data_IF_156748436441
#
_entry.id   IF_156748436441
#
_cell.length_a   1.000
_cell.length_b   1.000
_cell.length_c   1.000
_cell.angle_alpha   90.00
_cell.angle_beta   90.00
_cell.angle_gamma   90.00
#
_symmetry.space_group_name_H-M   'P 1'
#
loop_
_entity.id
_entity.type
_entity.pdbx_description
1 polymer ?
#
# COMPACT_ATOMS: atom_id res chain seq x y z
N UNK A 1 23.87 -7.56 -20.52
CA UNK A 1 23.59 -6.43 -20.00
C UNK A 1 22.79 -6.41 -18.86
N UNK A 2 22.88 -5.27 -17.50
CA UNK A 2 22.56 -5.76 -16.40
C UNK A 2 21.72 -5.57 -16.20
N UNK A 3 20.73 -6.28 -15.14
CA UNK A 3 19.50 -5.95 -14.69
C UNK A 3 19.26 -4.91 -14.70
N UNK A 4 20.24 -4.52 -13.64
CA UNK A 4 20.39 -2.52 -13.26
C UNK A 4 20.04 -1.85 -14.41
N UNK A 5 20.68 -2.18 -15.71
CA UNK A 5 20.11 -0.85 -16.80
C UNK A 5 19.06 -1.15 -17.57
N UNK A 6 18.29 -2.48 -17.56
CA UNK A 6 16.93 -2.59 -17.63
C UNK A 6 15.77 -1.65 -17.00
N UNK A 7 16.45 -1.52 -15.89
CA UNK A 7 15.37 -0.98 -14.47
C UNK A 7 15.52 0.77 -14.59
N UNK A 8 16.55 0.99 -15.22
CA UNK A 8 16.69 2.35 -15.27
C UNK A 8 16.22 2.66 -17.08
N UNK A 9 15.54 2.24 -17.69
CA UNK A 9 15.44 2.29 -18.92
C UNK A 9 13.94 4.15 -18.55
N UNK A 10 14.32 5.31 -19.01
CA UNK A 10 13.15 6.34 -19.20
C UNK A 10 11.72 5.77 -19.17
N UNK A 11 11.21 4.90 -19.92
CA UNK A 11 10.12 4.13 -19.73
C UNK A 11 9.41 3.68 -18.42
N UNK A 12 10.52 3.25 -17.45
CA UNK A 12 9.94 2.22 -16.55
C UNK A 12 10.33 3.02 -14.87
N UNK A 13 10.86 4.28 -14.98
CA UNK A 13 10.99 5.50 -14.32
C UNK A 13 9.92 5.37 -13.23
N UNK A 14 8.38 5.90 -13.60
CA UNK A 14 7.32 6.28 -13.21
C UNK A 14 7.15 4.50 -12.11
N UNK A 15 7.05 3.80 -12.72
CA UNK A 15 7.02 2.85 -11.95
C UNK A 15 7.73 2.18 -10.96
N UNK A 16 9.27 2.36 -11.18
CA UNK A 16 10.27 1.59 -9.97
C UNK A 16 10.61 2.81 -9.08
N UNK A 17 10.20 3.98 -9.45
CA UNK A 17 10.59 5.02 -8.30
C UNK A 17 10.07 5.07 -7.01
N UNK A 18 8.59 4.82 -7.15
CA UNK A 18 7.80 5.25 -5.94
C UNK A 18 8.31 3.98 -5.27
N UNK A 19 8.41 2.58 -5.26
CA UNK A 19 8.79 1.24 -5.06
C UNK A 19 10.03 1.31 -4.15
N UNK A 20 10.70 2.12 -4.60
CA UNK A 20 12.02 2.20 -4.15
C UNK A 20 12.13 3.05 -3.11
N UNK A 21 11.20 4.45 -3.31
CA UNK A 21 11.18 5.11 -2.27
C UNK A 21 10.14 4.41 -1.18
N UNK A 22 9.08 3.93 -1.01
CA UNK A 22 8.37 3.23 -0.68
C UNK A 22 9.28 2.20 0.43
N UNK A 23 9.95 1.90 -0.03
CA UNK A 23 11.28 0.50 0.50
C UNK A 23 12.02 1.70 1.66
N UNK A 24 12.80 2.71 0.76
CA UNK A 24 13.75 3.78 2.13
C UNK A 24 12.53 4.20 3.10
N UNK A 25 11.35 4.56 3.19
CA UNK A 25 10.71 5.14 3.84
C UNK A 25 10.33 4.34 4.38
N UNK A 26 9.74 2.65 4.46
CA UNK A 26 9.28 1.76 5.25
C UNK A 26 10.61 1.20 6.23
N UNK A 27 11.95 1.60 5.64
CA UNK A 27 13.10 1.04 6.85
C UNK A 27 12.81 2.23 7.56
N UNK A 28 13.28 3.70 7.26
CA UNK A 28 12.84 4.89 8.81
C UNK A 28 11.52 4.38 9.40
N UNK A 29 10.00 3.81 8.88
CA UNK A 29 9.42 3.90 9.87
C UNK A 29 9.45 2.62 10.78
N UNK A 30 9.94 1.74 10.21
CA UNK A 30 9.92 0.61 10.85
C UNK A 30 11.56 0.96 12.28
N UNK A 31 12.41 1.91 11.91
CA UNK A 31 13.43 1.99 12.64
C UNK A 31 12.71 2.82 14.16
N UNK A 32 11.64 3.96 13.25
CA UNK A 32 11.23 4.95 14.25
C UNK A 32 10.03 4.41 15.32
N UNK A 33 9.05 3.19 14.86
CA UNK A 33 8.26 2.28 15.41
C UNK A 33 8.73 1.50 16.55
N UNK A 34 9.61 0.56 15.43
CA UNK A 34 10.27 0.04 16.91
C UNK A 34 11.25 -0.19 17.26
N UNK A 35 12.79 0.76 17.09
CA UNK A 35 13.98 1.15 17.31
C UNK A 35 14.23 1.18 18.45
N UNK A 36 12.95 1.90 18.93
CA UNK A 36 13.56 2.60 20.38
C UNK A 36 13.16 1.06 21.58
N UNK A 37 12.62 0.23 21.37
CA UNK A 37 12.28 -1.31 21.73
C UNK A 37 13.58 -2.01 22.64
N UNK A 38 14.78 -1.58 22.10
CA UNK A 38 16.35 -2.31 22.73
C UNK A 38 16.41 -1.39 23.94
N UNK A 39 15.91 0.01 23.92
CA UNK A 39 16.63 0.98 24.90
C UNK A 39 15.49 1.72 25.80
N UNK A 40 15.05 0.43 26.77
CA UNK A 40 14.23 0.82 27.89
C UNK A 40 14.32 1.39 28.81
N UNK A 41 15.81 1.93 29.21
CA UNK A 41 15.89 2.58 30.20
C UNK A 41 15.69 4.32 30.10
N UNK A 42 16.02 4.26 28.00
CA UNK A 42 15.77 5.92 28.10
C UNK A 42 14.90 6.48 28.52
N UNK A 43 14.60 8.01 28.76
CA UNK A 43 13.51 8.57 28.90
C UNK A 43 12.62 8.36 27.98
N UNK A 44 11.05 7.98 28.20
CA UNK A 44 10.21 8.32 27.36
C UNK A 44 10.07 9.59 26.52
N UNK A 45 9.98 10.73 27.19
CA UNK A 45 10.41 12.19 26.03
C UNK A 45 11.22 11.93 25.10
N UNK A 46 12.95 11.45 25.70
CA UNK A 46 13.61 11.59 24.38
C UNK A 46 13.58 10.13 22.94
N UNK A 47 12.85 9.42 23.65
CA UNK A 47 12.46 8.55 22.98
C UNK A 47 11.50 8.63 21.77
N UNK A 48 10.15 9.36 22.27
CA UNK A 48 9.52 9.84 21.75
C UNK A 48 9.90 11.27 20.42
N UNK A 49 10.87 12.26 20.70
CA UNK A 49 11.84 13.19 19.98
C UNK A 49 12.82 12.84 18.98
N UNK A 50 13.51 11.40 19.69
CA UNK A 50 14.42 10.85 18.54
C UNK A 50 13.52 9.98 17.49
N UNK A 51 12.19 9.24 17.71
CA UNK A 51 11.33 8.26 16.91
C UNK A 51 11.20 9.73 15.88
N UNK A 52 10.53 10.54 16.41
CA UNK A 52 9.95 11.67 15.28
C UNK A 52 10.65 12.03 14.32
N UNK A 53 11.93 12.80 15.00
CA UNK A 53 13.00 13.03 14.02
C UNK A 53 12.68 11.99 12.86
N UNK A 54 13.49 10.33 13.32
CA UNK A 54 13.51 9.07 12.01
C UNK A 54 12.25 9.59 10.97
N UNK A 55 11.34 9.61 12.00
CA UNK A 55 9.54 9.46 11.26
C UNK A 55 9.87 11.08 10.34
N UNK A 56 10.44 11.85 10.39
CA UNK A 56 9.77 12.88 9.52
C UNK A 56 11.30 12.87 8.52
N UNK A 57 11.95 11.80 8.44
CA UNK A 57 12.87 11.68 7.33
C UNK A 57 11.95 10.45 6.56
N UNK A 58 11.72 9.51 6.94
CA UNK A 58 10.66 8.81 6.88
C UNK A 58 9.55 9.48 5.41
N UNK A 59 8.92 10.47 6.51
CA UNK A 59 8.16 11.19 5.64
C UNK A 59 8.71 11.93 4.67
N UNK A 60 9.93 12.55 4.15
CA UNK A 60 10.64 12.92 3.27
C UNK A 60 10.68 11.56 1.86
N UNK A 61 10.70 10.40 1.96
CA UNK A 61 10.65 9.78 1.33
C UNK A 61 9.32 8.79 0.77
N UNK A 62 7.97 9.14 1.86
CA UNK A 62 6.83 8.65 1.77
C UNK A 62 5.97 9.20 0.52
N UNK A 63 6.19 10.69 1.12
CA UNK A 63 5.06 11.62 0.26
C UNK A 63 5.40 11.67 -1.51
N UNK A 64 6.87 12.34 -1.76
CA UNK A 64 7.60 11.52 -3.03
C UNK A 64 7.20 10.31 -3.56
N UNK A 65 7.26 9.30 -3.34
CA UNK A 65 6.47 8.12 -3.26
C UNK A 65 5.26 8.08 -4.04
N UNK A 66 4.47 8.34 -3.14
CA UNK A 66 3.12 8.24 -3.27
C UNK A 66 2.58 9.35 -4.10
N UNK A 67 3.45 10.75 -4.55
CA UNK A 67 3.12 11.67 -5.48
C UNK A 67 3.67 11.31 -7.02
N UNK A 68 4.54 10.33 -7.03
CA UNK A 68 5.37 10.04 -8.26
C UNK A 68 4.46 8.66 -8.78
N UNK A 69 4.19 7.69 -7.74
CA UNK A 69 3.73 6.50 -7.75
C UNK A 69 1.83 6.91 -8.62
N UNK A 70 1.29 7.34 -7.39
CA UNK A 70 0.09 8.35 -8.40
C UNK A 70 -0.42 8.11 -9.40
N UNK A 71 0.77 8.75 -10.10
CA UNK A 71 0.83 9.05 -12.14
C UNK A 71 0.67 7.51 -12.27
N UNK A 72 0.59 6.65 -11.74
CA UNK A 72 0.97 5.28 -12.49
C UNK A 72 0.60 3.82 -11.71
N UNK A 73 0.03 3.96 -10.70
CA UNK A 73 -0.60 3.61 -9.52
C UNK A 73 -1.95 3.90 -9.05
N UNK A 74 -3.27 3.29 -8.90
CA UNK A 74 -4.29 3.90 -8.39
C UNK A 74 -3.61 3.71 -7.11
N UNK A 75 -4.51 4.82 -5.46
CA UNK A 75 -4.05 4.85 -4.32
C UNK A 75 -4.34 3.38 -3.89
N UNK A 76 -5.47 2.44 -4.35
CA UNK A 76 -5.17 1.23 -3.74
C UNK A 76 -4.03 0.18 -4.18
N UNK A 77 -3.96 0.11 -5.50
CA UNK A 77 -2.29 -0.09 -5.73
C UNK A 77 -1.21 -0.27 -5.00
N UNK A 78 -1.00 1.35 -4.38
CA UNK A 78 -0.05 2.18 -4.02
C UNK A 78 0.07 1.83 -2.38
N UNK A 79 -1.36 1.82 -1.84
CA UNK A 79 -1.22 1.23 -0.29
C UNK A 79 -1.09 -0.64 -0.02
N UNK A 80 -1.82 -1.16 -1.12
CA UNK A 80 -0.98 -2.57 -1.21
C UNK A 80 0.49 -3.10 -1.28
N UNK A 81 1.04 -2.33 -2.27
CA UNK A 81 2.24 -2.31 -2.65
C UNK A 81 3.73 -1.78 -1.31
N UNK A 82 2.62 -0.74 -0.68
CA UNK A 82 3.22 -0.43 0.59
C UNK A 82 3.18 -1.42 1.82
N UNK A 83 1.93 -1.92 2.11
CA UNK A 83 1.88 -3.06 3.17
C UNK A 83 2.57 -4.28 2.90
N UNK A 84 2.88 -4.83 1.74
CA UNK A 84 3.80 -5.57 1.12
C UNK A 84 5.51 -5.57 0.99
N UNK A 85 5.76 -4.52 1.24
CA UNK A 85 7.31 -3.91 1.67
C UNK A 85 7.21 -3.85 3.09
N UNK A 86 5.96 -3.45 3.56
CA UNK A 86 6.19 -3.22 5.03
C UNK A 86 6.38 -4.49 5.72
N UNK A 87 5.54 -5.57 5.16
CA UNK A 87 5.65 -6.84 5.70
C UNK A 87 7.03 -7.46 5.82
N UNK A 88 8.02 -7.06 4.33
CA UNK A 88 9.43 -7.64 3.82
C UNK A 88 10.59 -7.19 4.80
N UNK A 89 10.29 -5.92 5.05
CA UNK A 89 10.91 -4.66 5.79
C UNK A 89 10.98 -5.07 7.19
N UNK A 90 9.96 -5.29 7.64
CA UNK A 90 9.39 -5.67 8.98
C UNK A 90 10.21 -7.06 10.05
N UNK A 91 9.77 -7.90 8.48
CA UNK A 91 10.46 -9.20 8.58
C UNK A 91 11.76 -9.35 8.60
N UNK A 92 12.55 -8.52 8.06
CA UNK A 92 13.57 -8.42 7.83
C UNK A 92 14.57 -7.38 9.30
N UNK A 93 13.93 -6.96 9.59
CA UNK A 93 14.19 -5.83 10.92
C UNK A 93 14.22 -6.65 11.89
N UNK A 94 12.88 -7.48 12.75
CA UNK A 94 13.07 -8.44 13.20
C UNK A 94 14.21 -9.31 13.54
N UNK A 95 14.36 -10.02 12.29
CA UNK A 95 15.57 -11.01 12.34
C UNK A 95 16.64 -10.32 12.82
N UNK A 96 17.25 -9.18 11.91
CA UNK A 96 18.81 -8.47 12.42
C UNK A 96 19.20 -7.64 13.16
N UNK A 97 17.92 -7.02 13.62
CA UNK A 97 17.71 -6.02 15.45
C UNK A 97 17.54 -6.66 15.84
N UNK A 98 16.37 -7.65 16.52
CA UNK A 98 15.95 -8.22 17.69
C UNK A 98 16.66 -9.61 17.76
N UNK A 99 17.46 -10.12 16.26
CA UNK A 99 17.79 -11.65 16.98
C UNK A 99 16.77 -12.61 16.62
N UNK A 100 15.21 -12.24 16.60
CA UNK A 100 14.31 -13.05 16.59
C UNK A 100 13.66 -13.02 15.16
N UNK A 101 13.84 -14.47 14.57
CA UNK A 101 13.42 -15.08 13.16
C UNK A 101 11.55 -15.06 13.26
N UNK A 102 11.26 -15.31 12.23
CA UNK A 102 10.05 -15.01 12.25
C UNK A 102 9.43 -16.87 12.47
N UNK A 103 8.79 -16.50 12.91
CA UNK A 103 7.98 -18.20 13.29
C UNK A 103 6.95 -18.77 11.92
N UNK A 104 7.01 -19.58 11.69
CA UNK A 104 5.79 -20.41 10.11
C UNK A 104 4.72 -19.63 10.80
N UNK A 105 4.20 -19.35 12.14
CA UNK A 105 2.69 -18.83 12.15
C UNK A 105 2.55 -18.07 11.48
N UNK A 106 3.70 -17.11 12.32
CA UNK A 106 3.42 -15.29 11.98
C UNK A 106 4.19 -15.05 9.83
N UNK A 107 4.85 -16.21 9.49
CA UNK A 107 5.03 -16.45 8.09
C UNK A 107 3.97 -16.32 7.40
N UNK A 108 3.01 -17.43 7.70
CA UNK A 108 1.87 -17.93 7.08
C UNK A 108 1.05 -16.29 7.29
N UNK A 109 0.37 -15.78 8.45
CA UNK A 109 0.13 -14.49 8.69
C UNK A 109 0.18 -13.33 7.70
N UNK A 110 2.00 -13.04 7.67
CA UNK A 110 1.81 -12.06 6.88
C UNK A 110 1.70 -12.20 5.51
N UNK A 111 1.95 -13.77 4.90
CA UNK A 111 1.70 -14.22 3.41
C UNK A 111 -0.24 -13.91 3.37
N UNK A 112 -1.04 -14.34 4.62
CA UNK A 112 -1.93 -14.05 4.23
C UNK A 112 -3.44 -12.84 4.17
N UNK A 113 -2.11 -11.96 4.84
CA UNK A 113 -2.22 -10.13 4.78
C UNK A 113 -1.61 -9.74 3.42
N UNK A 114 -0.87 -10.20 2.76
CA UNK A 114 -0.33 -9.84 1.52
C UNK A 114 -1.09 -10.15 0.41
N UNK A 115 -1.48 -11.44 0.42
CA UNK A 115 -2.71 -11.63 -0.63
C UNK A 115 -4.13 -11.04 -0.32
N UNK A 116 -4.86 -11.03 0.60
CA UNK A 116 -5.95 -10.71 0.89
C UNK A 116 -6.39 -8.86 -0.15
N UNK A 117 -5.31 -8.22 -0.66
CA UNK A 117 -5.80 -6.92 -1.64
C UNK A 117 -6.27 -7.61 -2.99
N UNK A 118 -5.68 -8.52 -3.37
CA UNK A 118 -5.52 -8.99 -4.52
C UNK A 118 -7.37 -10.20 -4.58
N UNK A 119 -7.97 -10.94 -3.81
CA UNK A 119 -8.87 -11.19 -3.47
C UNK A 119 -9.85 -10.05 -3.72
N UNK A 120 -9.79 -8.31 -2.99
CA UNK A 120 -10.32 -7.54 -3.00
C UNK A 120 -10.68 -6.31 -4.67
N UNK A 121 -9.38 -6.61 -4.96
CA UNK A 121 -9.41 -6.34 -6.58
C UNK A 121 -10.06 -6.88 -7.20
N UNK A 122 -10.04 -8.38 -6.95
CA UNK A 122 -10.85 -9.12 -8.17
C UNK A 122 -12.17 -9.27 -8.38
N UNK A 123 -12.72 -9.26 -6.82
CA UNK A 123 -14.10 -8.59 -6.92
C UNK A 123 -14.79 -7.13 -6.85
N UNK A 124 -13.78 -6.27 -7.08
CA UNK A 124 -13.57 -4.89 -7.73
C UNK A 124 -14.38 -5.06 -9.27
N UNK A 125 -13.34 -5.76 -10.00
CA UNK A 125 -13.13 -5.99 -11.24
C UNK A 125 -14.32 -6.64 -11.94
N UNK A 126 -14.83 -7.26 -11.21
CA UNK A 126 -16.56 -8.25 -11.28
C UNK A 126 -17.51 -7.42 -10.98
N UNK A 127 -17.29 -6.58 -10.03
CA UNK A 127 -18.59 -5.65 -9.73
C UNK A 127 -18.80 -4.59 -11.09
N UNK A 128 -17.60 -4.09 -11.04
CA UNK A 128 -17.35 -3.10 -12.39
C UNK A 128 -17.71 -3.28 -13.62
N UNK A 129 -18.11 -4.94 -13.95
CA UNK A 129 -18.19 -5.56 -15.33
C UNK A 129 -17.09 -5.50 -16.45
N UNK A 130 -15.67 -5.14 -15.92
CA UNK A 130 -14.70 -5.38 -16.39
C UNK A 130 -13.86 -6.95 -16.61
N UNK A 131 -14.41 -7.58 -15.88
CA UNK A 131 -14.25 -8.93 -15.90
C UNK A 131 -15.61 -9.98 -16.93
N UNK A 132 -15.12 -10.41 -17.81
CA UNK A 132 -15.81 -11.01 -18.43
C UNK A 132 -15.38 -12.48 -18.03
N UNK A 133 -16.52 -13.37 -17.46
CA UNK A 133 -15.86 -14.85 -17.06
C UNK A 133 -15.79 -15.54 -18.02
N UNK A 134 -14.79 -16.24 -18.40
CA UNK A 134 -14.60 -17.57 -19.75
C UNK A 134 -15.22 -18.13 -19.96
N UNK A 135 -16.85 -18.02 -19.00
CA UNK A 135 -17.80 -19.09 -19.59
C UNK A 135 -19.01 -18.02 -20.28
N UNK A 136 -18.82 -17.28 -20.97
CA UNK A 136 -19.48 -16.26 -21.78
C UNK A 136 -20.85 -15.97 -20.70
N UNK A 137 -21.02 -16.30 -20.04
CA UNK A 137 -22.63 -15.67 -19.11
C UNK A 137 -22.15 -14.68 -18.86
N UNK A 138 -22.76 -13.32 -19.51
CA UNK A 138 -23.01 -12.02 -19.20
C UNK A 138 -24.75 -12.39 -18.88
N UNK A 139 -24.95 -12.33 -17.73
CA UNK A 139 -26.18 -11.86 -17.36
C UNK A 139 -26.74 -10.52 -17.03
N UNK A 140 -26.82 -9.73 -18.11
CA UNK A 140 -27.57 -7.91 -17.67
C UNK A 140 -28.70 -8.01 -16.76
N UNK A 141 -27.98 -7.51 -15.48
CA UNK A 141 -28.85 -7.70 -14.44
C UNK A 141 -29.80 -6.44 -14.98
N UNK A 142 -31.03 -6.50 -14.80
CA UNK A 142 -31.99 -5.65 -15.21
C UNK A 142 -31.86 -4.43 -14.13
N UNK A 143 -31.51 -3.13 -14.94
CA UNK A 143 -31.83 -1.77 -14.48
C UNK A 143 -33.44 -1.61 -14.06
N UNK A 144 -33.85 -1.96 -12.89
CA UNK A 144 -35.20 -1.53 -12.85
C UNK A 144 -35.47 -0.18 -12.51
N UNK A 145 -35.98 0.20 -14.14
CA UNK A 145 -36.29 1.97 -14.02
C UNK A 145 -36.84 2.54 -12.63
N UNK A 146 -35.87 3.33 -11.68
CA UNK A 146 -36.38 3.86 -11.04
C UNK A 146 -36.36 5.27 -11.77
N UNK A 147 -38.17 5.61 -12.16
CA UNK A 147 -38.81 6.87 -12.70
C UNK A 147 -38.64 8.21 -11.47
N UNK A 148 -38.09 8.67 -11.56
CA UNK A 148 -37.78 10.02 -10.63
C UNK A 148 -39.12 10.62 -11.15
N UNK A 149 -40.11 10.90 -10.21
CA UNK A 149 -41.49 11.71 -10.26
C UNK A 149 -40.54 13.14 -10.19
N UNK A 150 -41.01 13.89 -11.62
CA UNK A 150 -40.12 15.43 -11.83
C UNK A 150 -41.21 16.15 -10.68
N UNK A 151 -40.13 16.70 -10.07
CA UNK A 151 -41.16 17.67 -8.89
C UNK A 151 -41.19 19.00 -9.60
N UNK A 152 -42.47 19.18 -10.68
CA UNK A 152 -43.13 20.98 -10.54
C UNK A 152 -42.88 21.77 -9.87
N UNK A 153 -41.74 22.45 -10.02
CA UNK A 153 -42.00 23.92 -9.24
C UNK A 153 -42.78 24.80 -9.55
N UNK A 154 -44.07 25.42 -8.90
CA UNK A 154 -45.01 26.81 -9.21
C UNK A 154 -44.08 27.84 -9.34
N UNK A 155 -44.92 28.10 -10.66
CA UNK A 155 -44.34 29.32 -10.69
C UNK A 155 -44.17 30.86 -10.09
N UNK A 156 -43.24 31.77 -10.35
CA UNK A 156 -43.19 32.55 -8.51
C UNK A 156 -44.72 33.93 -8.90
N UNK A 157 -45.19 33.94 -7.94
CA UNK A 157 -46.11 35.01 -8.06
C UNK A 157 -45.66 36.64 -7.97
#
# INVERSE_FOLDING_TARGET
MSFVSALIQPGHWPYVAPIILLFCSNLFMTLAWYGHLKFKAVSLVIVVLVSWGIAFVEYCFAVPANRIGSAVYSPAELKTIQEVITLIVFAGFTAIYFDEPLSWTQAAGFALIALAPRSCSMARLERVGLFQPPDGRYRPEHRAGTTRPERRFPPPG
#
